data_IF_819003333856
#
_entry.id   IF_819003333856
#
_cell.length_a   1.000
_cell.length_b   1.000
_cell.length_c   1.000
_cell.angle_alpha   90.00
_cell.angle_beta   90.00
_cell.angle_gamma   90.00
#
_symmetry.space_group_name_H-M   'P 1'
#
loop_
_entity.id
_entity.type
_entity.pdbx_description
1 polymer ?
#
# COMPACT_ATOMS: atom_id res chain seq x y z
N UNK A 1 -19.34 38.59 -41.52
CA UNK A 1 -19.63 38.93 -40.28
C UNK A 1 -18.49 38.99 -38.98
N UNK A 2 -17.50 40.07 -38.51
CA UNK A 2 -16.58 39.50 -37.87
C UNK A 2 -17.07 40.10 -35.86
N UNK A 3 -16.57 38.82 -35.64
CA UNK A 3 -16.52 39.23 -34.09
C UNK A 3 -16.21 39.48 -33.43
N UNK A 4 -16.44 41.00 -32.85
CA UNK A 4 -16.01 41.82 -31.57
C UNK A 4 -16.00 40.98 -30.76
N UNK A 5 -14.96 40.52 -29.94
CA UNK A 5 -14.49 39.88 -28.52
C UNK A 5 -13.56 40.65 -27.93
N UNK A 6 -13.61 41.91 -26.71
CA UNK A 6 -13.01 41.88 -25.94
C UNK A 6 -11.60 43.45 -26.71
N UNK A 7 -12.26 44.62 -26.69
CA UNK A 7 -11.38 45.64 -27.47
C UNK A 7 -10.83 46.01 -26.30
N UNK A 8 -9.27 45.56 -26.41
CA UNK A 8 -7.97 46.54 -26.16
C UNK A 8 -7.85 47.43 -27.25
N UNK A 9 -8.19 48.68 -26.87
CA UNK A 9 -7.66 50.54 -27.24
C UNK A 9 -6.25 50.38 -26.16
N UNK A 10 -5.25 50.27 -27.05
CA UNK A 10 -4.60 51.23 -26.15
C UNK A 10 -4.69 52.41 -25.76
N UNK A 11 -4.87 52.44 -24.33
CA UNK A 11 -4.51 53.74 -23.69
C UNK A 11 -2.91 53.67 -23.31
N UNK A 12 -2.09 54.79 -23.22
CA UNK A 12 -1.05 55.02 -22.74
C UNK A 12 -0.67 55.57 -21.31
N UNK A 13 -1.94 55.27 -20.46
CA UNK A 13 -1.87 55.33 -18.96
C UNK A 13 -2.32 53.67 -18.59
N UNK A 14 -1.33 53.59 -17.67
CA UNK A 14 -0.87 52.43 -17.13
C UNK A 14 -1.93 52.24 -15.53
N UNK A 15 -3.27 52.08 -15.58
CA UNK A 15 -3.71 52.42 -14.48
C UNK A 15 -4.43 50.90 -14.10
N UNK A 16 -3.73 49.91 -13.36
CA UNK A 16 -4.25 48.75 -13.20
C UNK A 16 -5.30 48.50 -12.29
N UNK A 17 -6.26 48.00 -13.53
CA UNK A 17 -7.93 47.94 -12.91
C UNK A 17 -7.92 46.52 -11.79
N UNK A 18 -7.79 46.90 -10.86
CA UNK A 18 -8.03 45.34 -10.05
C UNK A 18 -9.38 45.18 -10.58
N UNK A 19 -9.73 44.32 -11.52
CA UNK A 19 -11.13 43.56 -11.68
C UNK A 19 -11.76 42.67 -10.03
N UNK A 20 -12.07 42.84 -9.63
CA UNK A 20 -12.41 42.35 -7.99
C UNK A 20 -12.96 40.70 -8.91
N UNK A 21 -12.34 39.61 -8.51
CA UNK A 21 -12.50 38.08 -9.32
C UNK A 21 -13.99 37.72 -8.24
N UNK A 22 -15.00 37.53 -9.00
CA UNK A 22 -15.97 36.86 -8.44
C UNK A 22 -15.70 35.53 -7.74
N UNK A 23 -15.74 35.37 -6.34
CA UNK A 23 -15.80 34.26 -5.40
C UNK A 23 -16.10 33.51 -6.15
N UNK A 24 -17.62 33.41 -6.40
CA UNK A 24 -18.83 32.88 -5.93
C UNK A 24 -18.46 31.73 -7.48
N UNK A 25 -18.04 32.52 -8.80
CA UNK A 25 -17.32 32.04 -9.78
C UNK A 25 -16.33 31.17 -10.04
N UNK A 26 -15.04 31.71 -9.36
CA UNK A 26 -13.90 31.58 -9.07
C UNK A 26 -14.03 29.49 -7.93
N UNK A 27 -15.22 29.63 -6.99
CA UNK A 27 -14.77 28.12 -5.81
C UNK A 27 -15.81 27.30 -7.11
N UNK A 28 -16.96 27.98 -7.77
CA UNK A 28 -17.41 27.28 -9.13
C UNK A 28 -16.84 26.17 -9.69
N UNK A 29 -15.70 27.16 -10.60
CA UNK A 29 -14.87 26.58 -11.25
C UNK A 29 -13.68 25.75 -10.65
N UNK A 30 -13.21 26.31 -9.55
CA UNK A 30 -12.29 25.38 -8.55
C UNK A 30 -12.91 24.25 -7.97
N UNK A 31 -13.83 24.15 -8.02
CA UNK A 31 -14.65 22.97 -6.96
C UNK A 31 -14.81 21.80 -8.24
N UNK A 32 -14.81 22.42 -9.62
CA UNK A 32 -15.15 21.57 -10.54
C UNK A 32 -13.94 20.95 -10.94
N UNK A 33 -13.46 19.37 -10.87
CA UNK A 33 -12.27 19.18 -11.22
C UNK A 33 -11.95 18.96 -12.37
N UNK A 34 -12.77 18.82 -13.84
CA UNK A 34 -12.67 19.48 -15.17
C UNK A 34 -11.96 20.46 -15.87
N UNK A 35 -12.73 21.63 -15.02
CA UNK A 35 -12.57 22.88 -15.20
C UNK A 35 -11.06 23.21 -14.65
N UNK A 36 -10.77 22.93 -13.50
CA UNK A 36 -9.56 23.04 -12.72
C UNK A 36 -8.58 22.87 -13.27
N UNK A 37 -8.58 21.22 -13.99
CA UNK A 37 -7.32 20.00 -14.97
C UNK A 37 -7.33 20.98 -16.22
N UNK A 38 -8.30 21.30 -16.80
CA UNK A 38 -8.72 22.31 -17.81
C UNK A 38 -7.72 23.73 -17.82
N UNK A 39 -8.27 24.40 -17.20
CA UNK A 39 -7.14 25.51 -16.73
C UNK A 39 -6.10 25.21 -16.37
N UNK A 40 -5.56 24.42 -15.12
CA UNK A 40 -4.15 24.07 -14.76
C UNK A 40 -3.82 23.33 -16.11
N UNK A 41 -4.17 22.51 -17.34
CA UNK A 41 -3.49 22.48 -18.29
C UNK A 41 -3.04 23.19 -19.56
N UNK A 42 -3.61 23.99 -19.42
CA UNK A 42 -3.02 25.77 -19.84
C UNK A 42 -2.51 26.57 -19.69
N UNK A 43 -2.42 26.60 -18.44
CA UNK A 43 -1.02 27.43 -17.35
C UNK A 43 -0.08 26.48 -16.88
N UNK A 44 0.97 26.68 -18.18
CA UNK A 44 1.75 25.61 -17.73
C UNK A 44 3.01 25.91 -16.37
N UNK A 45 2.47 26.66 -15.19
CA UNK A 45 3.39 26.96 -14.32
C UNK A 45 2.94 26.62 -13.13
N UNK A 46 1.85 25.37 -12.89
CA UNK A 46 1.22 24.98 -11.11
C UNK A 46 1.25 23.45 -10.97
N UNK A 47 3.07 23.60 -10.71
CA UNK A 47 3.61 22.52 -9.93
C UNK A 47 3.29 23.50 -8.68
N UNK A 48 3.35 22.67 -7.25
CA UNK A 48 3.69 23.23 -6.21
C UNK A 48 5.03 23.94 -5.68
N UNK A 49 5.50 24.78 -5.19
CA UNK A 49 7.24 25.35 -5.19
C UNK A 49 7.84 23.97 -4.79
N UNK A 50 7.22 23.16 -3.81
CA UNK A 50 7.86 22.51 -3.81
C UNK A 50 8.13 20.87 -4.76
N UNK A 51 6.74 20.88 -5.34
CA UNK A 51 7.04 19.74 -7.03
C UNK A 51 8.09 20.63 -7.77
N UNK A 52 7.74 21.55 -8.27
CA UNK A 52 8.75 22.43 -8.71
C UNK A 52 9.73 22.38 -9.25
N UNK A 53 10.43 22.52 -7.64
CA UNK A 53 11.76 22.19 -7.31
C UNK A 53 12.13 20.91 -7.29
N UNK A 54 11.69 19.63 -7.32
CA UNK A 54 11.49 18.28 -7.33
C UNK A 54 11.46 18.10 -8.56
N UNK A 55 10.83 18.53 -9.90
CA UNK A 55 10.67 18.46 -10.98
C UNK A 55 11.73 19.07 -11.92
N UNK A 56 11.91 20.25 -11.47
CA UNK A 56 13.30 20.54 -12.08
C UNK A 56 14.49 20.28 -11.43
N UNK A 57 14.46 19.56 -10.31
CA UNK A 57 15.79 19.65 -10.03
C UNK A 57 16.48 17.80 -9.99
N UNK A 58 14.99 17.18 -10.53
CA UNK A 58 15.18 15.63 -10.82
C UNK A 58 15.66 15.42 -12.04
N UNK A 59 16.06 16.51 -12.79
CA UNK A 59 16.88 16.68 -14.79
C UNK A 59 15.20 15.76 -15.18
N UNK A 60 14.36 15.97 -15.06
CA UNK A 60 13.35 15.34 -15.92
C UNK A 60 13.00 16.46 -16.71
N UNK A 61 12.69 17.66 -16.44
CA UNK A 61 12.67 18.91 -17.31
C UNK A 61 13.59 19.23 -18.74
N UNK A 62 15.24 19.06 -18.24
CA UNK A 62 16.34 19.01 -18.88
C UNK A 62 16.15 17.62 -19.87
N UNK A 63 15.68 16.79 -19.85
CA UNK A 63 15.15 15.67 -20.61
C UNK A 63 14.78 16.39 -21.73
N UNK A 64 13.55 16.77 -21.20
CA UNK A 64 12.48 17.70 -22.53
C UNK A 64 13.38 18.78 -23.37
N UNK A 65 14.19 19.12 -22.39
CA UNK A 65 14.75 20.44 -23.38
C UNK A 65 16.19 19.64 -24.21
N UNK A 66 16.83 18.80 -23.68
CA UNK A 66 17.37 17.76 -23.85
C UNK A 66 16.81 17.63 -25.84
N UNK A 67 15.64 17.03 -25.49
CA UNK A 67 15.32 16.41 -26.77
C UNK A 67 14.73 17.38 -27.64
N UNK A 68 14.20 18.55 -26.99
CA UNK A 68 13.88 19.89 -27.76
C UNK A 68 14.99 20.52 -28.79
N UNK A 69 16.44 20.66 -27.69
CA UNK A 69 17.35 21.07 -28.60
C UNK A 69 18.12 20.31 -29.62
N UNK A 70 18.38 18.54 -29.66
CA UNK A 70 18.50 17.71 -30.87
C UNK A 70 17.80 16.23 -30.61
N UNK A 71 16.51 16.33 -31.42
CA UNK A 71 15.84 15.00 -31.36
C UNK A 71 16.49 14.48 -31.81
N UNK A 72 17.88 14.27 -32.53
CA UNK A 72 17.96 12.84 -33.53
C UNK A 72 19.39 12.74 -31.94
N UNK A 73 20.11 13.34 -31.91
CA UNK A 73 20.98 12.90 -30.46
C UNK A 73 20.42 12.61 -29.04
N UNK A 74 19.12 13.10 -28.74
CA UNK A 74 18.58 12.37 -27.94
C UNK A 74 18.23 10.71 -28.07
N UNK A 75 17.57 10.33 -29.30
CA UNK A 75 17.40 9.19 -29.93
C UNK A 75 18.64 8.41 -29.63
N UNK A 76 19.56 8.89 -30.47
CA UNK A 76 20.85 8.04 -30.74
C UNK A 76 21.13 7.88 -29.51
N UNK A 77 21.33 8.70 -28.23
CA UNK A 77 21.81 8.76 -27.39
C UNK A 77 21.09 7.52 -26.09
N UNK A 78 20.16 6.64 -26.26
CA UNK A 78 19.92 5.75 -25.48
C UNK A 78 19.72 4.10 -26.37
N UNK A 79 20.43 4.16 -27.00
CA UNK A 79 20.78 2.77 -27.69
C UNK A 79 19.16 2.38 -28.57
N UNK A 80 19.85 0.96 -29.11
CA UNK A 80 19.17 0.62 -30.40
C UNK A 80 17.80 -0.08 -30.40
N UNK A 81 17.16 0.46 -29.43
CA UNK A 81 15.51 0.40 -29.05
C UNK A 81 15.01 1.37 -28.43
N UNK A 82 14.55 2.86 -28.61
CA UNK A 82 14.52 3.80 -27.68
C UNK A 82 13.51 4.97 -28.70
N UNK A 83 13.06 4.97 -29.86
CA UNK A 83 12.34 5.68 -30.31
C UNK A 83 11.02 5.60 -30.03
N UNK A 84 10.61 4.94 -28.16
CA UNK A 84 9.59 5.20 -27.89
C UNK A 84 9.81 5.79 -26.47
N UNK A 85 11.41 6.45 -26.28
CA UNK A 85 11.87 6.83 -25.00
C UNK A 85 11.29 7.77 -24.56
N UNK A 86 10.94 8.99 -25.09
CA UNK A 86 10.34 10.22 -25.24
C UNK A 86 9.11 10.28 -24.52
N UNK A 87 8.37 8.72 -24.86
CA UNK A 87 7.22 9.11 -24.14
C UNK A 87 7.01 8.29 -22.47
N UNK A 88 7.99 7.98 -22.00
CA UNK A 88 8.08 7.64 -20.58
C UNK A 88 8.12 8.94 -19.67
N UNK A 89 8.25 9.88 -20.18
CA UNK A 89 8.87 11.39 -19.45
C UNK A 89 7.46 12.01 -19.12
N UNK A 90 7.57 12.60 -18.33
CA UNK A 90 6.11 13.18 -17.39
C UNK A 90 5.99 14.42 -18.09
N UNK A 91 6.64 15.43 -18.83
CA UNK A 91 6.66 16.77 -19.19
C UNK A 91 6.37 16.57 -20.28
N UNK A 92 5.86 15.74 -21.24
CA UNK A 92 5.69 14.93 -22.34
C UNK A 92 4.51 16.02 -22.67
N UNK A 93 4.05 16.59 -23.75
CA UNK A 93 2.74 17.24 -23.96
C UNK A 93 1.78 16.12 -25.50
N UNK A 94 1.02 16.74 -25.20
CA UNK A 94 0.24 16.34 -27.03
C UNK A 94 0.53 16.00 -28.31
N UNK A 95 1.16 17.75 -28.15
CA UNK A 95 1.82 18.05 -29.11
C UNK A 95 3.02 17.23 -29.55
N UNK A 96 4.08 17.16 -28.60
CA UNK A 96 5.05 17.22 -28.99
C UNK A 96 5.29 15.45 -28.84
N UNK A 97 4.30 14.58 -28.50
CA UNK A 97 3.68 13.17 -28.69
C UNK A 97 3.50 13.22 -29.93
N UNK A 98 2.53 13.75 -31.05
CA UNK A 98 2.07 13.86 -32.36
C UNK A 98 3.40 13.92 -33.17
N UNK A 99 4.42 15.28 -32.73
CA UNK A 99 5.26 15.34 -33.68
C UNK A 99 6.24 14.37 -33.48
N UNK A 100 6.85 13.64 -32.56
CA UNK A 100 7.74 12.31 -32.66
C UNK A 100 7.46 11.14 -33.04
N UNK A 101 5.93 11.00 -33.08
CA UNK A 101 5.30 9.89 -33.79
C UNK A 101 5.16 10.00 -35.14
N UNK A 102 4.57 10.90 -35.47
CA UNK A 102 4.35 11.35 -36.87
C UNK A 102 5.78 11.61 -37.84
N UNK A 103 6.77 11.73 -37.01
CA UNK A 103 8.27 12.11 -37.55
C UNK A 103 9.06 10.56 -37.73
N UNK A 104 8.55 10.08 -36.33
CA UNK A 104 10.26 8.84 -35.66
C UNK A 104 9.63 7.65 -35.99
N UNK A 105 8.57 7.54 -35.45
CA UNK A 105 7.73 6.53 -35.07
C UNK A 105 6.55 5.52 -36.16
N UNK A 106 6.85 5.89 -37.44
CA UNK A 106 6.28 5.61 -38.13
C UNK A 106 6.26 3.97 -38.49
N UNK A 107 7.34 3.28 -38.36
CA UNK A 107 8.03 2.02 -38.37
C UNK A 107 7.62 1.14 -36.72
N UNK A 108 7.74 2.26 -36.43
CA UNK A 108 7.01 1.66 -34.74
C UNK A 108 5.48 0.82 -34.80
N UNK A 109 5.55 0.03 -34.05
CA UNK A 109 3.59 -1.24 -33.82
C UNK A 109 3.36 0.32 -32.53
N UNK A 110 2.33 0.58 -33.35
CA UNK A 110 1.40 1.41 -32.20
C UNK A 110 1.18 1.18 -31.18
N UNK A 111 0.93 -0.68 -30.57
CA UNK A 111 1.44 -1.87 -29.46
C UNK A 111 2.32 -0.85 -28.52
N UNK A 112 3.57 -1.38 -28.89
CA UNK A 112 4.80 -0.46 -28.25
C UNK A 112 4.98 1.06 -27.98
N UNK A 113 4.29 1.60 -28.60
CA UNK A 113 4.57 3.24 -28.12
C UNK A 113 3.35 3.21 -27.05
N UNK A 114 2.41 2.80 -27.28
CA UNK A 114 1.17 2.82 -26.17
C UNK A 114 1.57 2.07 -24.95
N UNK A 115 2.06 0.58 -25.17
CA UNK A 115 2.79 0.00 -23.88
C UNK A 115 3.96 1.53 -23.21
N UNK A 116 4.63 2.35 -24.15
CA UNK A 116 5.61 3.19 -23.46
C UNK A 116 4.64 4.19 -22.78
N UNK A 117 3.87 4.71 -22.91
CA UNK A 117 3.22 6.11 -22.64
C UNK A 117 2.43 5.09 -21.64
N UNK A 118 1.92 4.18 -21.66
CA UNK A 118 1.54 3.54 -20.43
C UNK A 118 2.16 3.54 -19.03
N UNK A 119 3.62 3.53 -19.44
CA UNK A 119 4.21 3.78 -18.00
C UNK A 119 4.67 4.98 -17.64
N UNK A 120 4.48 5.91 -18.41
CA UNK A 120 4.67 7.16 -18.11
C UNK A 120 4.11 7.92 -16.98
N UNK A 121 5.24 8.50 -15.86
CA UNK A 121 4.59 8.64 -14.58
C UNK A 121 3.52 9.64 -14.38
N UNK A 122 3.42 10.65 -15.47
CA UNK A 122 2.14 11.50 -15.04
C UNK A 122 0.82 10.72 -15.28
N UNK A 123 0.74 9.69 -15.20
CA UNK A 123 -0.64 8.26 -15.62
C UNK A 123 -0.64 7.80 -14.00
N UNK A 124 0.23 8.46 -12.79
CA UNK A 124 -0.31 8.27 -11.34
C UNK A 124 -1.12 9.44 -10.75
N UNK A 125 -1.27 10.39 -11.73
CA UNK A 125 -2.06 11.95 -11.68
C UNK A 125 -2.90 12.04 -12.29
N UNK A 126 -2.94 11.66 -13.75
CA UNK A 126 -3.91 12.47 -14.83
C UNK A 126 -3.55 11.10 -15.96
N UNK A 127 -5.32 11.26 -16.33
CA UNK A 127 -5.15 10.29 -17.68
C UNK A 127 -5.54 11.32 -18.96
N UNK A 128 -4.99 12.64 -19.03
CA UNK A 128 -5.24 13.26 -20.36
C UNK A 128 -4.58 12.85 -21.36
N UNK A 129 -2.95 13.20 -20.96
CA UNK A 129 -2.33 12.47 -21.89
C UNK A 129 -2.49 11.51 -22.92
N UNK A 130 -2.63 10.29 -21.75
CA UNK A 130 -2.57 8.80 -21.96
C UNK A 130 -3.86 9.10 -23.15
N UNK A 131 -5.25 9.53 -22.61
CA UNK A 131 -6.65 9.58 -23.42
C UNK A 131 -5.79 10.46 -24.88
N UNK A 132 -5.07 11.19 -24.77
CA UNK A 132 -5.24 12.55 -25.97
C UNK A 132 -4.21 11.67 -27.09
N UNK A 133 -3.29 10.93 -26.60
CA UNK A 133 -2.64 10.31 -27.20
C UNK A 133 -3.23 9.19 -27.85
N UNK A 134 -3.97 8.32 -26.97
CA UNK A 134 -4.97 7.76 -28.07
C UNK A 134 -5.55 7.38 -28.69
N UNK A 135 -6.59 8.89 -28.76
CA UNK A 135 -7.36 9.12 -29.77
C UNK A 135 -6.17 9.76 -30.89
N UNK A 136 -4.77 10.35 -30.65
CA UNK A 136 -4.00 10.81 -31.92
C UNK A 136 -3.40 8.96 -32.85
N UNK A 137 -3.51 8.46 -31.96
CA UNK A 137 -3.23 6.80 -32.77
C UNK A 137 -4.61 6.03 -33.04
N UNK A 138 -5.51 6.07 -32.92
CA UNK A 138 -7.02 6.07 -33.08
C UNK A 138 -6.85 6.65 -34.65
N UNK A 139 -6.33 8.19 -34.49
CA UNK A 139 -6.94 8.75 -36.02
C UNK A 139 -5.37 8.04 -37.09
N UNK A 140 -4.50 7.14 -36.59
CA UNK A 140 -3.71 7.24 -37.38
C UNK A 140 -3.78 5.27 -37.19
N UNK A 141 -5.12 4.62 -37.26
CA UNK A 141 -5.17 3.38 -37.82
C UNK A 141 -5.35 2.01 -36.91
N UNK A 142 -4.90 2.86 -35.42
CA UNK A 142 -4.86 1.86 -33.95
C UNK A 142 -6.50 1.19 -34.32
N UNK A 143 -6.02 -0.19 -33.92
CA UNK A 143 -7.06 -1.00 -33.96
C UNK A 143 -6.55 -2.05 -32.46
N UNK A 144 -7.59 -1.68 -31.26
CA UNK A 144 -6.90 -1.99 -29.94
C UNK A 144 -7.55 -3.33 -30.26
N UNK A 145 -8.24 -4.07 -30.79
CA UNK A 145 -8.95 -5.63 -30.84
C UNK A 145 -8.00 -6.48 -31.22
N UNK A 146 -7.10 -5.69 -31.91
CA UNK A 146 -5.96 -6.28 -33.16
C UNK A 146 -4.40 -6.88 -32.40
N UNK A 147 -4.36 -5.84 -31.56
CA UNK A 147 -2.92 -5.82 -30.53
C UNK A 147 -2.55 -7.71 -29.63
N UNK A 148 -1.68 -7.87 -30.04
CA UNK A 148 -1.04 -9.05 -29.38
C UNK A 148 -1.02 -8.89 -27.95
N UNK A 149 -1.84 -10.25 -27.59
CA UNK A 149 -1.82 -10.23 -26.05
C UNK A 149 -0.97 -9.80 -25.13
N UNK A 150 0.77 -10.20 -25.36
CA UNK A 150 1.38 -10.13 -24.79
C UNK A 150 1.80 -8.37 -24.35
N UNK A 151 1.05 -7.62 -25.88
CA UNK A 151 1.79 -6.22 -25.37
C UNK A 151 0.49 -5.46 -24.57
N UNK A 152 -0.79 -6.31 -24.65
CA UNK A 152 -1.88 -5.29 -24.02
C UNK A 152 -1.74 -6.15 -22.35
N UNK A 153 -1.19 -6.87 -21.75
CA UNK A 153 -0.87 -7.57 -20.42
C UNK A 153 0.32 -6.41 -19.75
N UNK A 154 1.36 -5.88 -20.58
CA UNK A 154 2.04 -4.79 -20.58
C UNK A 154 1.62 -3.61 -19.79
N UNK A 155 0.50 -3.18 -21.00
CA UNK A 155 -0.30 -2.17 -20.55
C UNK A 155 -0.95 -1.89 -19.79
N UNK A 156 -1.67 -3.27 -19.43
CA UNK A 156 -2.39 -3.46 -17.77
C UNK A 156 -1.35 -3.25 -16.57
N UNK A 157 -0.36 -3.98 -16.31
CA UNK A 157 0.63 -3.59 -15.46
C UNK A 157 0.91 -2.35 -15.29
N UNK A 158 0.93 -1.65 -16.23
CA UNK A 158 1.65 -0.47 -15.88
C UNK A 158 0.18 0.35 -15.34
N UNK A 159 -0.99 0.33 -15.74
CA UNK A 159 -2.42 1.02 -15.82
C UNK A 159 -2.51 0.12 -14.08
N UNK A 160 -2.33 -0.76 -13.79
CA UNK A 160 -3.17 -1.42 -12.33
C UNK A 160 -1.89 -0.57 -11.24
N UNK A 161 -0.15 -0.94 -11.63
CA UNK A 161 0.87 -0.50 -11.17
C UNK A 161 0.81 1.74 -10.95
N UNK A 162 -0.31 2.21 -11.40
CA UNK A 162 -0.25 3.62 -11.39
C UNK A 162 -1.43 4.06 -10.49
N UNK A 163 -2.33 2.72 -9.70
CA UNK A 163 -3.00 2.74 -8.70
C UNK A 163 -4.08 4.06 -9.11
N UNK A 164 -4.10 4.34 -10.21
CA UNK A 164 -4.93 5.80 -10.96
C UNK A 164 -6.32 4.98 -11.53
N UNK A 165 -7.50 4.73 -10.48
CA UNK A 165 -9.45 4.49 -10.84
C UNK A 165 -9.18 5.13 -12.25
N UNK A 166 -9.16 6.02 -12.49
CA UNK A 166 -9.53 6.99 -13.82
C UNK A 166 -8.88 6.25 -14.78
N UNK A 167 -7.64 6.02 -15.02
CA UNK A 167 -6.67 5.17 -15.94
C UNK A 167 -7.56 4.11 -16.09
N UNK A 168 -7.74 3.12 -14.74
CA UNK A 168 -7.85 2.23 -14.90
C UNK A 168 -9.34 1.86 -15.65
N UNK A 169 -10.47 3.09 -15.33
CA UNK A 169 -11.65 2.59 -15.96
C UNK A 169 -11.54 3.37 -17.59
N UNK A 170 -10.73 4.53 -17.90
CA UNK A 170 -10.26 4.38 -19.52
C UNK A 170 -9.90 3.38 -20.02
N UNK A 171 -8.95 2.90 -19.51
CA UNK A 171 -8.42 1.75 -20.27
C UNK A 171 -9.18 0.41 -20.57
N UNK A 172 -9.81 0.22 -19.86
CA UNK A 172 -10.82 -0.77 -19.56
C UNK A 172 -12.07 -0.30 -20.65
N UNK A 173 -12.22 0.70 -21.06
CA UNK A 173 -13.44 0.88 -22.14
C UNK A 173 -12.60 1.17 -23.83
N UNK A 174 -11.44 1.05 -23.77
CA UNK A 174 -10.68 1.91 -24.91
C UNK A 174 -9.68 -0.12 -25.34
N UNK A 175 -9.41 -0.78 -24.12
CA UNK A 175 -8.53 -1.61 -25.25
C UNK A 175 -8.99 -2.79 -24.22
N UNK A 176 -8.71 -4.23 -24.87
CA UNK A 176 -9.66 -5.64 -24.34
C UNK A 176 -8.95 -5.97 -23.57
N UNK A 177 -9.90 -6.70 -23.14
CA UNK A 177 -9.60 -7.22 -22.00
C UNK A 177 -8.62 -8.57 -21.87
N UNK A 178 -7.81 -8.52 -20.45
CA UNK A 178 -7.37 -9.84 -20.52
C UNK A 178 -8.07 -11.30 -20.32
N UNK A 179 -7.28 -11.97 -20.67
CA UNK A 179 -7.90 -13.67 -19.84
C UNK A 179 -7.78 -13.21 -18.45
N UNK A 180 -8.60 -14.01 -18.00
CA UNK A 180 -8.85 -14.77 -16.14
C UNK A 180 -7.24 -14.99 -15.80
N UNK A 181 -6.59 -15.65 -16.49
CA UNK A 181 -5.08 -16.20 -16.26
C UNK A 181 -4.40 -14.54 -15.38
N UNK A 182 -4.39 -14.15 -16.31
CA UNK A 182 -3.39 -12.54 -16.44
C UNK A 182 -4.41 -11.68 -15.35
N UNK A 183 -5.28 -11.86 -15.03
CA UNK A 183 -5.95 -11.15 -13.93
C UNK A 183 -5.54 -11.48 -12.60
N UNK A 184 -5.89 -13.28 -12.32
CA UNK A 184 -5.42 -13.57 -11.02
C UNK A 184 -4.11 -13.56 -10.95
N UNK A 185 -3.33 -13.70 -11.77
CA UNK A 185 -1.59 -14.44 -11.84
C UNK A 185 -0.78 -13.00 -11.71
N UNK A 186 -1.70 -11.53 -12.32
CA UNK A 186 -0.40 -10.51 -12.86
C UNK A 186 -1.08 -9.15 -12.08
N UNK A 187 -2.43 -9.12 -12.14
CA UNK A 187 -3.05 -7.64 -11.76
C UNK A 187 -3.23 -7.70 -10.42
N UNK A 188 -3.81 -8.26 -9.98
CA UNK A 188 -4.40 -8.58 -8.72
C UNK A 188 -3.09 -8.32 -7.57
N UNK A 189 -2.29 -9.38 -7.32
CA UNK A 189 -1.29 -9.53 -6.58
C UNK A 189 -0.22 -8.15 -7.55
N UNK A 190 -0.46 -7.60 -8.00
CA UNK A 190 0.27 -6.06 -8.62
C UNK A 190 -0.49 -5.08 -7.89
N UNK A 191 -1.86 -5.38 -7.45
CA UNK A 191 -2.50 -3.86 -7.15
C UNK A 191 -2.65 -4.15 -5.52
N UNK A 192 -2.62 -5.22 -5.22
CA UNK A 192 -2.32 -5.76 -3.75
C UNK A 192 -1.10 -5.34 -3.13
N UNK A 193 0.10 -4.94 -4.39
CA UNK A 193 1.62 -4.68 -3.63
C UNK A 193 2.20 -2.74 -4.27
N UNK A 194 2.28 -2.46 -3.21
CA UNK A 194 2.24 -0.57 -3.49
C UNK A 194 3.99 -0.69 -3.86
N UNK A 195 3.92 0.46 -4.89
CA UNK A 195 5.29 -0.04 -5.71
C UNK A 195 6.03 1.22 -4.57
N UNK A 196 7.42 0.35 -4.40
CA UNK A 196 8.71 1.42 -4.19
C UNK A 196 9.29 2.37 -5.30
N UNK A 197 8.63 3.11 -5.54
CA UNK A 197 9.25 4.01 -6.86
C UNK A 197 9.55 4.99 -6.37
N UNK A 198 10.73 5.85 -5.98
CA UNK A 198 11.00 7.04 -5.21
C UNK A 198 10.40 8.12 -6.02
N UNK A 199 10.05 8.03 -7.33
CA UNK A 199 9.32 9.13 -8.34
C UNK A 199 7.52 9.38 -7.34
N UNK A 200 6.89 7.93 -7.01
CA UNK A 200 6.08 8.12 -5.86
C UNK A 200 6.18 8.32 -4.91
N UNK A 201 6.94 8.19 -3.87
CA UNK A 201 7.68 8.50 -2.83
C UNK A 201 7.57 10.15 -2.54
N UNK A 202 8.21 10.95 -3.54
CA UNK A 202 8.64 12.27 -3.51
C UNK A 202 7.61 13.55 -4.03
N UNK A 203 6.60 12.41 -5.20
CA UNK A 203 5.76 13.59 -5.58
C UNK A 203 4.50 13.49 -5.76
N UNK A 204 3.96 11.65 -5.27
CA UNK A 204 2.21 11.86 -4.40
C UNK A 204 2.69 10.38 -4.09
N UNK A 205 3.05 10.36 -2.92
CA UNK A 205 3.14 8.92 -2.62
C UNK A 205 1.39 8.01 -2.80
N UNK A 206 1.73 6.91 -3.08
CA UNK A 206 0.71 6.53 -3.75
C UNK A 206 0.24 5.66 -2.58
N UNK A 207 -0.98 6.82 -1.98
CA UNK A 207 -1.42 6.72 -0.83
C UNK A 207 -3.29 5.63 -1.14
N UNK A 208 -3.69 4.57 -0.19
CA UNK A 208 -5.06 4.06 -0.95
C UNK A 208 -5.04 3.12 -2.01
N UNK A 209 -6.18 2.30 -1.54
CA UNK A 209 -6.66 1.11 -2.24
C UNK A 209 -7.33 0.97 -3.42
N UNK A 210 -7.75 2.40 -3.76
CA UNK A 210 -8.98 2.24 -4.61
C UNK A 210 -9.39 1.84 -5.70
N UNK A 211 -7.88 1.49 -6.75
CA UNK A 211 -7.89 0.95 -8.23
C UNK A 211 -7.88 -0.90 -7.61
N UNK A 212 -7.14 -1.43 -6.50
CA UNK A 212 -7.58 -2.63 -5.67
C UNK A 212 -9.09 -3.05 -5.68
N UNK A 213 -9.58 -2.19 -4.87
CA UNK A 213 -10.99 -2.24 -4.40
C UNK A 213 -11.84 -2.38 -5.85
N UNK A 214 -11.87 -1.13 -7.27
CA UNK A 214 -12.09 -1.21 -8.13
C UNK A 214 -11.90 -2.45 -8.93
N UNK A 215 -10.77 -3.06 -8.76
CA UNK A 215 -10.32 -4.07 -9.72
C UNK A 215 -11.20 -5.45 -8.97
N UNK A 216 -10.90 -5.86 -7.50
CA UNK A 216 -11.96 -6.77 -6.74
C UNK A 216 -13.29 -6.93 -7.53
N UNK A 217 -14.05 -5.83 -7.42
CA UNK A 217 -15.35 -5.48 -7.49
C UNK A 217 -15.83 -5.92 -8.93
N UNK A 218 -15.30 -5.58 -10.02
CA UNK A 218 -15.09 -5.82 -11.49
C UNK A 218 -15.10 -7.51 -11.50
N UNK A 219 -13.95 -7.85 -10.45
CA UNK A 219 -13.58 -9.43 -10.71
C UNK A 219 -14.58 -10.22 -10.39
N UNK A 220 -15.11 -9.87 -9.05
CA UNK A 220 -16.64 -10.71 -8.23
C UNK A 220 -17.44 -10.51 -9.23
N UNK A 221 -17.77 -9.23 -10.17
CA UNK A 221 -19.10 -9.01 -11.00
C UNK A 221 -18.83 -10.17 -12.15
N UNK A 222 -17.50 -10.33 -12.45
CA UNK A 222 -17.41 -11.23 -13.63
C UNK A 222 -17.20 -12.34 -13.18
N UNK A 223 -16.89 -12.91 -12.55
CA UNK A 223 -16.84 -14.23 -11.87
C UNK A 223 -16.59 -14.33 -10.64
N UNK A 224 -17.34 -14.28 -9.50
CA UNK A 224 -17.88 -14.17 -7.99
C UNK A 224 -17.02 -15.92 -7.53
N UNK A 225 -17.33 -16.74 -8.31
CA UNK A 225 -16.44 -18.22 -8.03
C UNK A 225 -15.30 -18.56 -7.95
N UNK A 226 -13.93 -18.02 -8.76
CA UNK A 226 -13.09 -17.38 -8.71
C UNK A 226 -12.63 -17.12 -7.53
N UNK A 227 -10.99 -18.00 -6.95
CA UNK A 227 -10.17 -17.58 -6.11
C UNK A 227 -8.98 -16.71 -6.62
N UNK A 228 -9.57 -15.26 -6.56
CA UNK A 228 -8.89 -13.81 -7.42
C UNK A 228 -7.49 -13.65 -6.75
N UNK A 229 -7.79 -14.08 -5.36
CA UNK A 229 -6.43 -14.02 -4.44
C UNK A 229 -5.67 -14.95 -4.05
N UNK A 230 -5.34 -15.65 -5.05
CA UNK A 230 -4.76 -17.07 -5.29
C UNK A 230 -3.00 -17.21 -4.83
N UNK A 231 -2.68 -15.54 -5.57
CA UNK A 231 -1.30 -15.57 -5.94
C UNK A 231 -1.13 -13.81 -5.11
N UNK A 232 -1.70 -13.19 -4.00
CA UNK A 232 -1.74 -12.59 -3.23
C UNK A 232 -0.69 -12.99 -2.08
N UNK A 233 0.40 -12.59 -1.74
CA UNK A 233 1.09 -12.19 -0.55
C UNK A 233 0.89 -12.47 0.51
N UNK A 234 -0.16 -12.48 1.57
CA UNK A 234 -0.55 -11.90 2.41
C UNK A 234 0.35 -11.84 3.89
N UNK A 235 1.51 -12.75 3.69
CA UNK A 235 2.51 -12.69 4.54
C UNK A 235 3.19 -11.08 4.54
N UNK A 236 3.82 -10.91 3.11
CA UNK A 236 4.38 -9.93 3.15
C UNK A 236 3.41 -8.72 3.26
N UNK A 237 2.22 -8.63 3.06
CA UNK A 237 1.41 -7.72 3.31
C UNK A 237 1.53 -7.15 5.06
N UNK A 238 1.40 -8.49 5.57
CA UNK A 238 1.25 -8.97 7.25
C UNK A 238 2.38 -7.87 7.95
N UNK A 239 3.80 -8.58 7.32
CA UNK A 239 4.95 -8.42 7.51
C UNK A 239 5.12 -6.71 7.55
N UNK A 240 5.08 -6.11 6.34
CA UNK A 240 5.14 -4.78 6.47
C UNK A 240 4.24 -3.60 6.58
N UNK A 241 3.43 -4.30 7.70
CA UNK A 241 2.21 -2.90 7.98
C UNK A 241 0.95 -2.75 6.84
N UNK A 242 0.90 -3.43 5.73
CA UNK A 242 0.19 -3.04 4.85
C UNK A 242 -1.07 -3.09 5.05
N UNK A 243 -2.12 -2.78 6.33
CA UNK A 243 -3.23 -2.91 6.87
C UNK A 243 -4.49 -2.34 5.78
N UNK A 244 -4.28 -1.12 5.21
CA UNK A 244 -5.26 -0.51 3.96
C UNK A 244 -5.63 -1.22 3.18
N UNK A 245 -4.35 -2.15 2.56
CA UNK A 245 -4.25 -3.25 1.86
C UNK A 245 -5.29 -4.19 2.22
N UNK A 246 -5.04 -4.86 3.17
CA UNK A 246 -5.61 -6.41 3.69
C UNK A 246 -7.10 -5.51 3.76
N UNK A 247 -7.43 -4.18 4.76
CA UNK A 247 -8.90 -4.06 5.04
C UNK A 247 -9.48 -3.98 3.42
N UNK A 248 -9.13 -3.47 2.88
CA UNK A 248 -9.47 -3.16 1.49
C UNK A 248 -9.89 -4.27 0.73
N UNK A 249 -9.12 -5.63 0.96
CA UNK A 249 -9.44 -6.77 0.42
C UNK A 249 -10.23 -7.77 1.14
N UNK A 250 -10.36 -7.49 2.74
CA UNK A 250 -11.33 -8.31 3.14
C UNK A 250 -12.76 -7.16 2.66
N UNK A 251 -13.07 -6.73 2.68
CA UNK A 251 -14.33 -5.57 2.14
C UNK A 251 -14.70 -5.90 1.22
N UNK A 252 -13.73 -6.06 0.02
CA UNK A 252 -14.23 -6.45 -1.26
C UNK A 252 -14.41 -7.47 -2.07
N UNK A 253 -13.27 -8.28 -1.30
CA UNK A 253 -13.58 -10.03 -1.24
C UNK A 253 -13.11 -11.14 -0.49
N UNK A 254 -13.44 -10.29 0.58
CA UNK A 254 -13.74 -11.58 2.20
C UNK A 254 -14.18 -12.36 1.94
N UNK A 255 -14.90 -12.57 1.03
CA UNK A 255 -15.57 -14.29 1.03
C UNK A 255 -15.34 -15.10 -0.26
N UNK A 256 -14.31 -14.20 -1.43
CA UNK A 256 -13.15 -15.40 -1.90
C UNK A 256 -11.94 -15.89 -1.45
N UNK A 257 -12.03 -15.15 -0.21
CA UNK A 257 -10.78 -15.87 0.73
C UNK A 257 -10.83 -17.43 1.47
N UNK A 258 -10.21 -18.32 0.56
CA UNK A 258 -10.22 -19.63 1.02
C UNK A 258 -9.34 -18.95 2.76
N UNK A 259 -9.92 -19.08 4.01
CA UNK A 259 -9.11 -20.00 4.58
C UNK A 259 -8.78 -21.00 4.98
N UNK A 260 -7.29 -21.53 4.43
CA UNK A 260 -6.83 -22.90 5.02
C UNK A 260 -6.82 -23.01 5.74
N UNK A 261 -6.93 -23.82 6.57
CA UNK A 261 -6.60 -25.06 7.51
C UNK A 261 -5.38 -25.99 7.70
N UNK A 262 -4.50 -25.49 6.37
CA UNK A 262 -3.48 -26.13 6.03
C UNK A 262 -1.81 -25.63 6.70
N UNK A 263 -1.48 -26.70 7.66
CA UNK A 263 -0.28 -26.18 7.74
C UNK A 263 1.01 -26.03 6.88
N UNK A 264 0.76 -26.32 5.22
CA UNK A 264 1.89 -25.75 4.54
C UNK A 264 1.75 -24.16 5.13
N UNK A 265 3.05 -24.04 5.07
CA UNK A 265 3.96 -22.84 4.92
C UNK A 265 3.85 -22.40 3.20
N UNK A 266 2.27 -21.62 3.00
CA UNK A 266 2.06 -21.02 1.57
C UNK A 266 1.86 -19.37 1.98
N UNK A 267 2.78 -18.40 1.54
CA UNK A 267 2.69 -16.88 1.75
C UNK A 267 1.52 -16.30 1.15
N UNK A 268 1.52 -17.30 0.17
CA UNK A 268 -0.09 -16.40 -0.54
C UNK A 268 -1.61 -17.11 0.08
N UNK A 269 -1.19 -18.13 1.51
CA UNK A 269 -2.83 -18.56 2.21
C UNK A 269 -2.78 -16.89 3.43
N UNK A 270 -3.86 -17.00 3.50
CA UNK A 270 -4.06 -16.37 5.04
C UNK A 270 -4.12 -17.17 6.38
N UNK A 271 -2.93 -17.20 6.99
CA UNK A 271 -3.46 -18.41 7.87
C UNK A 271 -2.87 -17.69 9.27
N UNK A 272 -2.07 -19.27 10.25
CA UNK A 272 -1.39 -18.63 11.65
C UNK A 272 -0.09 -18.05 10.97
N UNK A 273 0.40 -18.62 9.95
CA UNK A 273 2.37 -18.13 9.90
C UNK A 273 2.01 -17.12 9.21
N UNK A 274 0.91 -16.58 8.56
CA UNK A 274 0.59 -14.64 8.29
C UNK A 274 0.45 -14.15 9.91
N UNK A 275 0.15 -14.77 10.79
CA UNK A 275 -0.11 -13.85 12.28
C UNK A 275 1.60 -13.92 13.14
N UNK A 276 1.93 -15.29 12.44
CA UNK A 276 3.45 -15.10 13.06
C UNK A 276 4.14 -14.52 12.31
N UNK A 277 3.91 -13.80 11.26
CA UNK A 277 5.09 -13.33 10.21
C UNK A 277 5.13 -11.59 11.06
N UNK A 278 3.79 -10.96 10.95
CA UNK A 278 3.40 -9.92 11.71
C UNK A 278 3.88 -9.95 13.30
N UNK A 279 4.10 -10.94 13.94
CA UNK A 279 4.24 -11.05 15.22
C UNK A 279 6.00 -10.80 15.32
N UNK A 280 6.59 -11.32 14.40
CA UNK A 280 8.14 -11.52 14.28
C UNK A 280 8.62 -10.14 13.75
N UNK A 281 7.87 -8.98 13.50
CA UNK A 281 8.01 -8.13 12.73
C UNK A 281 7.25 -6.56 13.40
N UNK A 282 6.83 -6.72 14.92
CA UNK A 282 6.12 -5.90 15.93
C UNK A 282 5.01 -5.46 14.94
N UNK A 283 4.08 -5.64 14.18
CA UNK A 283 3.60 -5.04 13.17
C UNK A 283 1.84 -5.04 13.84
N UNK A 284 1.69 -4.25 14.99
CA UNK A 284 0.55 -4.25 15.87
C UNK A 284 -0.88 -4.26 15.27
N UNK A 285 -0.87 -2.87 13.97
CA UNK A 285 -1.94 -3.08 13.33
C UNK A 285 -2.59 -4.16 12.37
N UNK A 286 -1.14 -5.17 11.76
CA UNK A 286 -1.68 -6.02 11.11
C UNK A 286 -2.28 -7.26 12.30
N UNK A 287 -1.48 -7.60 12.71
CA UNK A 287 -2.25 -8.30 14.24
C UNK A 287 -3.62 -8.19 14.48
N UNK A 288 -3.68 -6.95 14.93
CA UNK A 288 -5.42 -6.49 15.62
C UNK A 288 -6.19 -6.71 13.66
N UNK A 289 -5.73 -6.36 11.92
CA UNK A 289 -6.97 -6.59 11.25
C UNK A 289 -6.87 -8.31 11.01
N UNK A 290 -5.31 -9.25 11.41
CA UNK A 290 -5.83 -10.50 11.47
C UNK A 290 -6.85 -11.16 12.23
N UNK A 291 -6.52 -10.79 13.65
CA UNK A 291 -6.96 -11.23 14.48
C UNK A 291 -8.65 -10.89 14.81
N UNK A 292 -9.42 -9.38 14.36
CA UNK A 292 -10.59 -8.99 14.55
C UNK A 292 -11.03 -8.96 13.28
N UNK A 293 -10.72 -9.08 12.53
CA UNK A 293 -11.60 -8.84 11.04
C UNK A 293 -11.56 -10.07 10.61
N UNK A 294 -9.93 -11.01 9.91
CA UNK A 294 -9.82 -12.05 9.34
C UNK A 294 -9.75 -12.99 10.26
N UNK A 295 -10.29 -12.74 11.39
CA UNK A 295 -10.52 -13.96 12.67
C UNK A 295 -9.62 -14.78 12.81
N UNK A 296 -8.72 -15.05 12.31
CA UNK A 296 -7.06 -15.61 12.64
C UNK A 296 -6.81 -15.71 14.29
N UNK A 297 -6.75 -17.24 15.24
CA UNK A 297 -6.90 -16.69 16.29
C UNK A 297 -5.41 -16.60 16.54
N UNK A 298 -4.82 -16.81 17.83
CA UNK A 298 -3.52 -16.78 18.72
C UNK A 298 -3.36 -18.36 19.70
N UNK A 299 -2.90 -19.12 18.21
CA UNK A 299 -2.19 -20.21 19.13
C UNK A 299 -1.52 -20.35 20.49
N UNK A 300 -1.34 -21.30 21.14
CA UNK A 300 -0.09 -20.81 22.20
C UNK A 300 1.58 -20.77 21.30
N UNK A 301 1.54 -21.36 20.31
CA UNK A 301 2.71 -20.76 19.46
C UNK A 301 3.23 -19.06 19.15
N UNK A 302 1.88 -19.02 18.67
CA UNK A 302 2.26 -17.30 18.59
C UNK A 302 2.38 -16.71 19.33
N UNK A 303 1.67 -16.95 20.67
CA UNK A 303 1.47 -15.93 22.07
C UNK A 303 3.30 -16.76 22.70
N UNK A 304 3.90 -17.29 22.52
CA UNK A 304 4.80 -17.73 22.64
C UNK A 304 6.08 -16.86 21.55
N UNK A 305 5.96 -16.82 20.20
CA UNK A 305 6.80 -16.02 20.05
C UNK A 305 6.40 -14.44 20.47
N UNK A 306 5.35 -13.93 20.81
CA UNK A 306 5.01 -12.47 20.98
C UNK A 306 6.10 -12.60 21.96
N UNK A 307 6.08 -13.57 23.07
CA UNK A 307 7.00 -13.44 24.31
C UNK A 307 8.38 -13.66 23.91
N UNK A 308 8.76 -13.55 22.92
CA UNK A 308 10.17 -13.92 22.56
C UNK A 308 10.66 -12.76 21.99
N UNK A 309 9.74 -11.60 21.37
CA UNK A 309 10.31 -10.42 20.97
C UNK A 309 10.70 -9.87 21.70
N UNK A 310 10.36 -9.94 23.47
CA UNK A 310 10.77 -9.08 24.05
C UNK A 310 11.10 -7.74 24.44
N UNK A 311 9.72 -7.28 23.56
CA UNK A 311 9.50 -6.28 23.95
C UNK A 311 8.33 -5.73 24.66
N UNK A 312 8.60 -5.38 25.58
CA UNK A 312 7.59 -5.10 26.71
C UNK A 312 5.97 -4.04 26.11
N UNK A 313 6.66 -2.62 25.50
CA UNK A 313 5.33 -1.93 24.83
C UNK A 313 4.33 -2.78 23.64
N UNK A 314 4.95 -3.45 22.55
CA UNK A 314 4.53 -4.92 22.01
C UNK A 314 3.50 -5.78 22.42
N UNK A 315 4.10 -6.21 23.67
CA UNK A 315 2.96 -7.13 24.59
C UNK A 315 2.12 -6.77 25.04
N UNK A 316 2.17 -5.36 25.71
CA UNK A 316 1.20 -4.58 26.37
C UNK A 316 0.00 -3.93 24.63
N UNK A 317 0.80 -3.95 23.98
CA UNK A 317 -0.04 -3.29 22.78
C UNK A 317 -1.19 -4.25 22.16
N UNK A 318 -0.49 -5.72 22.44
CA UNK A 318 -1.00 -6.88 21.79
C UNK A 318 -2.04 -7.46 22.75
N UNK A 319 -1.88 -7.25 23.97
CA UNK A 319 -2.99 -7.16 25.21
C UNK A 319 -3.80 -6.72 24.68
N UNK A 320 -3.77 -5.61 24.65
CA UNK A 320 -4.98 -4.27 24.53
C UNK A 320 -5.78 -4.55 23.11
N UNK A 321 -5.33 -5.33 22.24
CA UNK A 321 -6.17 -5.58 21.46
C UNK A 321 -7.66 -6.74 21.58
N UNK A 322 -7.56 -7.02 22.96
CA UNK A 322 -8.54 -7.89 23.72
C UNK A 322 -8.32 -7.99 24.88
N UNK A 323 -8.05 -7.22 26.03
CA UNK A 323 -7.58 -7.55 27.64
C UNK A 323 -8.26 -8.94 27.79
N UNK A 324 -9.71 -9.20 28.08
CA UNK A 324 -10.30 -10.42 28.59
C UNK A 324 -9.74 -11.14 27.79
N UNK A 325 -9.24 -11.50 26.83
CA UNK A 325 -8.75 -12.98 26.16
C UNK A 325 -7.41 -14.03 27.10
N UNK A 326 -6.98 -13.07 28.05
CA UNK A 326 -6.29 -13.48 29.00
C UNK A 326 -5.16 -14.24 28.42
N UNK A 327 -4.81 -13.69 27.62
CA UNK A 327 -3.01 -13.32 26.86
C UNK A 327 -2.23 -13.34 27.60
N UNK A 328 -2.31 -12.47 28.21
CA UNK A 328 -0.62 -11.56 29.20
C UNK A 328 -0.70 -12.58 30.63
N UNK A 329 -1.51 -13.09 30.36
CA UNK A 329 -1.25 -14.18 31.92
C UNK A 329 -0.39 -15.53 30.84
N UNK A 330 -1.09 -15.79 29.77
CA UNK A 330 -0.24 -17.01 28.75
C UNK A 330 0.95 -16.91 28.37
N UNK A 331 1.15 -15.61 28.66
CA UNK A 331 2.40 -14.96 28.18
C UNK A 331 3.40 -15.23 28.98
N UNK A 332 2.85 -14.37 30.35
CA UNK A 332 4.04 -14.23 31.62
C UNK A 332 4.23 -15.65 32.01
N UNK A 333 3.01 -16.60 32.42
CA UNK A 333 3.82 -17.98 32.61
C UNK A 333 4.91 -18.67 31.91
N UNK A 334 4.69 -18.23 30.49
CA UNK A 334 6.10 -18.56 29.77
C UNK A 334 7.49 -17.64 30.02
N UNK A 335 7.38 -16.45 30.34
CA UNK A 335 8.51 -15.40 30.79
C UNK A 335 8.72 -16.19 31.82
N UNK A 336 8.35 -16.56 32.88
CA UNK A 336 8.79 -16.93 34.68
C UNK A 336 9.15 -18.11 34.32
N UNK A 337 8.91 -19.13 32.79
CA UNK A 337 9.66 -20.72 33.03
C UNK A 337 10.50 -20.63 32.86
N UNK A 338 10.84 -21.76 33.24
CA UNK A 338 12.83 -22.20 33.61
C UNK A 338 12.85 -22.48 31.71
N UNK A 339 12.13 -23.00 30.54
CA UNK A 339 12.91 -22.63 29.75
C UNK A 339 12.56 -21.64 28.38
N UNK A 340 12.38 -20.40 28.99
CA UNK A 340 12.29 -19.32 28.20
C UNK A 340 13.77 -18.93 27.63
N UNK A 341 14.67 -19.19 28.43
CA UNK A 341 15.60 -18.54 27.97
C UNK A 341 16.95 -19.83 27.09
N UNK A 342 15.70 -20.94 26.70
CA UNK A 342 16.23 -21.97 25.95
C UNK A 342 16.12 -21.83 24.83
N UNK A 343 15.17 -20.73 23.95
CA UNK A 343 14.48 -20.67 23.00
C UNK A 343 15.39 -19.25 22.48
N UNK A 344 16.24 -18.54 23.47
CA UNK A 344 16.86 -17.07 22.72
C UNK A 344 18.33 -17.66 23.04
N UNK A 345 19.12 -16.50 21.91
CA UNK A 345 20.59 -16.93 21.78
C UNK A 345 21.02 -16.74 22.97
N UNK A 346 22.29 -17.04 23.52
CA UNK A 346 23.03 -16.81 24.56
C UNK A 346 23.62 -14.94 24.08
N UNK A 347 23.55 -14.59 23.25
CA UNK A 347 23.98 -13.60 22.69
C UNK A 347 22.98 -11.92 22.95
N UNK A 348 21.82 -12.46 22.95
CA UNK A 348 20.73 -11.47 22.74
C UNK A 348 20.60 -10.42 24.47
N UNK A 349 20.90 -9.88 24.19
CA UNK A 349 21.04 -8.65 25.23
C UNK A 349 19.95 -8.01 25.81
N UNK A 350 18.42 -8.19 24.96
CA UNK A 350 17.26 -7.71 24.92
C UNK A 350 16.74 -8.49 26.01
N UNK A 351 16.68 -9.23 26.17
CA UNK A 351 15.95 -10.50 27.17
C UNK A 351 16.66 -10.43 28.35
N UNK A 352 17.92 -9.83 28.97
CA UNK A 352 18.38 -9.53 29.83
C UNK A 352 18.02 -8.99 31.11
N UNK A 353 17.23 -7.77 30.95
CA UNK A 353 16.78 -6.88 31.68
C UNK A 353 14.81 -7.69 31.14
N UNK A 354 14.25 -7.80 30.25
CA UNK A 354 13.40 -8.14 29.84
C UNK A 354 12.39 -8.86 30.54
N UNK A 355 12.83 -9.95 31.55
CA UNK A 355 11.94 -10.80 32.45
C UNK A 355 11.73 -10.18 33.46
N UNK A 356 12.33 -9.17 33.89
CA UNK A 356 12.41 -8.09 35.46
C UNK A 356 11.38 -7.09 34.74
N UNK A 357 11.32 -6.24 34.04
CA UNK A 357 10.45 -5.25 33.48
C UNK A 357 9.21 -5.97 33.39
N UNK A 358 9.42 -7.53 32.90
CA UNK A 358 8.21 -7.71 32.40
C UNK A 358 7.25 -8.21 33.99
N UNK A 359 7.89 -8.65 34.70
CA UNK A 359 7.08 -9.29 36.04
C UNK A 359 6.75 -7.60 36.91
N UNK A 360 7.86 -6.80 36.45
CA UNK A 360 7.70 -5.74 37.70
C UNK A 360 6.21 -4.75 36.84
N UNK A 361 5.66 -5.25 36.03
CA UNK A 361 4.76 -4.78 35.14
C UNK A 361 3.57 -5.58 35.14
N UNK A 362 3.52 -6.74 35.55
CA UNK A 362 2.39 -7.50 35.46
C UNK A 362 2.31 -8.15 36.80
N UNK A 363 2.97 -8.01 37.88
CA UNK A 363 2.68 -8.83 38.98
C UNK A 363 1.42 -7.60 40.04
N UNK A 364 2.38 -6.16 39.50
CA UNK A 364 0.90 -4.96 40.40
C UNK A 364 -0.75 -5.40 40.00
N UNK A 365 -0.75 -6.21 38.58
CA UNK A 365 -1.95 -6.33 37.71
C UNK A 365 -3.11 -7.63 38.12
N UNK A 366 -2.77 -8.03 39.63
CA UNK A 366 -3.54 -8.85 40.47
C UNK A 366 -3.93 -10.35 39.54
N UNK A 367 -3.13 -10.32 38.08
CA UNK A 367 -3.34 -11.19 37.30
C UNK A 367 -2.99 -12.85 37.74
N UNK A 368 -1.63 -12.97 38.61
CA UNK A 368 -1.05 -13.48 39.32
C UNK A 368 -2.23 -14.72 40.63
N UNK A 369 -2.22 -15.63 40.79
CA UNK A 369 -2.60 -16.32 42.29
C UNK A 369 -1.32 -16.07 43.25
N UNK A 370 -2.19 -15.76 44.43
CA UNK A 370 -1.48 -15.71 45.21
C UNK A 370 -0.17 -16.74 45.99
N UNK A 371 -0.55 -18.15 44.93
CA UNK A 371 0.48 -18.84 45.48
C UNK A 371 1.59 -19.26 44.45
N UNK A 372 1.49 -18.64 43.18
CA UNK A 372 2.56 -18.49 42.03
C UNK A 372 3.09 -16.96 42.67
N UNK A 373 2.41 -15.81 42.96
CA UNK A 373 3.05 -15.09 43.50
C UNK A 373 4.05 -15.00 44.79
N UNK A 374 3.84 -15.94 45.70
CA UNK A 374 4.42 -16.11 46.96
C UNK A 374 5.98 -17.01 46.24
N UNK A 375 5.68 -17.70 44.97
CA UNK A 375 6.66 -18.40 44.69
C UNK A 375 8.03 -17.72 44.49
N UNK A 376 7.00 -16.60 43.36
CA UNK A 376 8.15 -15.93 42.65
C UNK A 376 8.90 -15.30 43.68
N UNK A 377 8.35 -14.50 44.81
CA UNK A 377 8.81 -13.58 45.66
C UNK A 377 9.87 -14.22 46.28
N UNK A 378 9.72 -15.84 46.94
CA UNK A 378 10.67 -16.39 47.81
C UNK A 378 12.10 -16.94 46.44
N UNK A 379 11.63 -16.84 45.28
CA UNK A 379 13.06 -17.28 44.26
C UNK A 379 13.57 -15.97 44.15
N UNK A 380 12.94 -14.50 43.83
CA UNK A 380 13.91 -13.47 43.81
C UNK A 380 14.60 -13.28 45.06
N UNK A 381 13.87 -13.31 46.52
CA UNK A 381 14.67 -13.22 47.16
C UNK A 381 15.93 -13.82 48.01
N UNK A 382 15.98 -15.08 47.18
CA UNK A 382 17.21 -15.62 47.45
C UNK A 382 17.80 -15.44 45.90
N UNK A 383 17.60 -14.64 45.09
CA UNK A 383 18.45 -14.09 43.94
C UNK A 383 18.52 -15.40 43.11
N UNK A 384 17.12 -16.47 42.89
CA UNK A 384 17.32 -17.35 41.61
C UNK A 384 15.76 -16.54 41.00
N UNK A 385 15.99 -16.99 39.18
CA UNK A 385 14.79 -16.87 38.76
C UNK A 385 13.59 -18.11 39.11
N UNK A 386 12.64 -18.17 39.14
CA UNK A 386 11.34 -18.94 39.15
C UNK A 386 11.64 -19.94 38.21
N UNK A 387 11.74 -21.41 38.87
CA UNK A 387 12.16 -22.28 37.79
C UNK A 387 10.37 -23.04 37.83
N UNK A 388 9.59 -22.11 37.40
CA UNK A 388 8.16 -23.21 37.38
C UNK A 388 8.17 -24.54 35.88
N UNK A 389 7.92 -25.11 36.17
CA UNK A 389 7.89 -26.31 35.18
C UNK A 389 6.40 -26.20 34.36
N UNK A 390 6.23 -25.11 33.51
CA UNK A 390 4.63 -25.07 33.43
C UNK A 390 4.15 -26.34 32.07
N UNK A 391 3.28 -27.25 32.43
CA UNK A 391 2.83 -27.66 31.12
C UNK A 391 1.30 -27.53 31.32
N UNK A 392 0.56 -26.93 30.06
CA UNK A 392 -0.91 -26.50 29.86
C UNK A 392 -1.35 -27.39 30.22
N UNK A 393 -2.02 -28.19 30.95
CA UNK A 393 -3.19 -29.50 31.48
C UNK A 393 -4.16 -29.29 30.49
N UNK A 394 -4.76 -27.87 30.36
CA UNK A 394 -5.95 -27.68 29.38
C UNK A 394 -6.28 -26.43 29.22
N UNK A 395 -6.53 -25.94 28.04
CA UNK A 395 -6.72 -24.40 27.55
C UNK A 395 -7.80 -23.77 28.34
N UNK A 396 -8.34 -24.62 28.22
CA UNK A 396 -10.21 -24.28 29.08
C UNK A 396 -9.82 -23.88 30.80
N UNK A 397 -9.26 -24.35 31.34
CA UNK A 397 -9.09 -23.30 32.67
C UNK A 397 -8.31 -22.72 32.66
N UNK A 398 -7.59 -21.93 32.14
CA UNK A 398 -7.60 -20.67 32.09
C UNK A 398 -7.73 -19.96 31.51
N UNK A 399 -9.50 -19.93 30.75
CA UNK A 399 -9.61 -18.87 30.43
C UNK A 399 -11.17 -18.96 31.87
N UNK A 400 -11.32 -19.84 32.84
CA UNK A 400 -12.30 -19.84 33.86
C UNK A 400 -12.04 -19.33 34.74
N UNK A 401 -10.29 -19.23 34.99
CA UNK A 401 -10.31 -17.98 36.05
C UNK A 401 -10.61 -16.89 35.90
N UNK A 402 -11.10 -15.85 34.62
CA UNK A 402 -11.27 -14.73 34.12
C UNK A 402 -12.70 -14.89 33.94
N UNK A 403 -12.99 -15.79 33.68
CA UNK A 403 -14.79 -15.89 33.64
C UNK A 403 -15.63 -15.83 35.19
N UNK A 404 -14.76 -16.25 36.73
CA UNK A 404 -14.81 -16.22 37.66
C UNK A 404 -14.74 -14.95 38.93
N UNK A 405 -14.71 -14.14 37.84
CA UNK A 405 -14.26 -12.59 38.09
C UNK A 405 -15.18 -11.60 37.70
N UNK A 406 -15.69 -10.79 38.12
CA UNK A 406 -16.86 -10.27 37.59
C UNK A 406 -15.71 -8.20 37.67
N UNK A 407 -14.58 -8.30 37.13
CA UNK A 407 -13.40 -7.43 37.43
C UNK A 407 -13.44 -7.13 35.83
N UNK A 408 -14.00 -6.01 35.24
CA UNK A 408 -13.42 -4.76 34.06
C UNK A 408 -11.65 -5.45 34.31
N UNK A 409 -11.18 -6.00 33.39
CA UNK A 409 -9.95 -6.51 32.90
C UNK A 409 -9.31 -4.81 32.03
N UNK A 410 -8.95 -4.05 33.03
CA UNK A 410 -8.30 -2.95 32.44
C UNK A 410 -7.27 -2.91 31.43
N UNK A 411 -7.63 -1.98 30.25
CA UNK A 411 -6.80 -1.78 29.59
C UNK A 411 -5.42 -1.12 29.84
N UNK A 412 -4.52 -1.23 29.64
CA UNK A 412 -3.20 -1.06 29.93
C UNK A 412 -2.68 0.05 29.49
N UNK A 413 -1.99 1.58 30.21
CA UNK A 413 -1.26 2.35 29.44
C UNK A 413 0.41 2.70 30.24
N UNK A 414 0.89 3.52 29.59
CA UNK A 414 2.19 3.44 29.91
C UNK A 414 2.02 4.86 31.06
N UNK A 415 0.72 5.48 30.85
CA UNK A 415 0.65 6.78 31.63
C UNK A 415 0.11 7.13 32.98
N UNK A 416 0.84 5.56 33.66
CA UNK A 416 0.23 5.23 35.39
C UNK A 416 1.55 4.56 35.72
N UNK A 417 2.90 5.46 35.40
CA UNK A 417 4.05 4.59 35.80
C UNK A 417 4.49 6.19 36.34
#
# INVERSE_FOLDING_TARGET
>A
MTSQFLGRRKNDDDVKVKTKIDETLFRRVWNNIVLRRLICSKIKDYLSKEDRVALIGSGLASVIERYKADPLQFIQSHSNSNLVAIFYYEFLTADLFKFHYDTYCKEISVAAVINALSINRRNYRDTWLFRRAFDILKDRGLRPESMESANVVYIWRSVIKSNNVELYNYTKSVLPMLDRHHFKNEMVPRAAKPENDPWSKSVQPMTGTDLLARLLQDLIDFDPTDNWLELVDFSYLAENGLVDILETIHMHAGSCIQLSVSDKQSRCQLNEHTMMVAIQNNQIESIKCLYKLFKIPFSHETLMLAARTCDLSFIIALHNIEPEAGRLYTIFLHVISSTFNAYLRSDDFRCNNFRKEFIDHVKPLNYINKRLEQQINTDLAIGKWPRIKYQPRNTQHHFTMFQQHDTQIPSLSFDNI
#
